data_IF_781663705917
#
_entry.id   IF_781663705917
#
_cell.length_a   1.000
_cell.length_b   1.000
_cell.length_c   1.000
_cell.angle_alpha   90.00
_cell.angle_beta   90.00
_cell.angle_gamma   90.00
#
_symmetry.space_group_name_H-M   'P 1'
#
loop_
_entity.id
_entity.type
_entity.pdbx_description
1 polymer ?
#
# COMPACT_ATOMS: atom_id res chain seq x y z
N UNK A 1 3.77 -9.89 -21.79
CA UNK A 1 3.07 -9.40 -20.57
C UNK A 1 4.13 -8.25 -20.51
N UNK A 2 3.24 -7.03 -19.66
CA UNK A 2 3.60 -5.85 -19.65
C UNK A 2 4.76 -5.31 -18.86
N UNK A 3 5.91 -4.85 -18.81
CA UNK A 3 6.36 -4.32 -18.24
C UNK A 3 6.54 -2.70 -17.34
N UNK A 4 5.39 -1.96 -18.46
CA UNK A 4 5.25 -0.82 -17.45
C UNK A 4 5.18 -0.71 -16.13
N UNK A 5 5.60 0.02 -15.24
CA UNK A 5 5.11 0.36 -14.34
C UNK A 5 4.56 1.78 -14.11
N UNK A 6 3.61 1.51 -13.21
CA UNK A 6 2.88 2.68 -12.59
C UNK A 6 2.73 2.89 -11.47
N UNK A 7 2.16 3.97 -10.93
CA UNK A 7 2.20 4.33 -9.51
C UNK A 7 0.64 3.84 -9.31
N UNK A 8 1.41 3.55 -7.93
CA UNK A 8 0.04 2.70 -7.05
C UNK A 8 -0.32 3.38 -5.72
N UNK A 9 -1.81 3.26 -5.11
CA UNK A 9 -1.81 3.74 -3.46
C UNK A 9 -2.85 3.04 -3.26
N UNK A 10 -1.74 2.02 -1.72
CA UNK A 10 -2.52 1.01 -0.97
C UNK A 10 -2.96 1.71 0.17
N UNK A 11 -4.06 1.33 1.09
CA UNK A 11 -4.57 1.87 2.61
C UNK A 11 -4.21 1.05 3.19
N UNK A 12 -3.29 0.99 4.24
CA UNK A 12 -2.86 0.06 5.03
C UNK A 12 -3.44 0.35 6.26
N UNK A 13 -4.15 -0.82 6.88
CA UNK A 13 -4.56 -0.39 7.99
C UNK A 13 -3.78 -0.15 9.35
N UNK A 14 -3.97 0.06 10.32
CA UNK A 14 -3.57 0.87 11.70
C UNK A 14 -3.94 0.27 12.98
N UNK A 15 -5.10 -0.96 12.75
CA UNK A 15 -5.84 -1.31 13.74
C UNK A 15 -5.85 -2.87 13.51
N UNK A 16 -6.11 -3.44 14.31
CA UNK A 16 -6.09 -5.07 13.84
C UNK A 16 -7.75 -5.05 14.07
N UNK A 17 -8.04 -6.13 12.90
CA UNK A 17 -8.87 -5.97 12.47
C UNK A 17 -9.66 -7.21 13.81
N UNK A 18 -9.18 -7.45 14.79
CA UNK A 18 -9.34 -8.41 15.78
C UNK A 18 -8.60 -8.14 17.06
N UNK A 19 -9.83 -7.57 17.85
CA UNK A 19 -9.16 -6.84 19.23
C UNK A 19 -8.95 -5.46 19.19
N UNK A 20 -9.02 -4.79 18.03
CA UNK A 20 -8.69 -3.44 17.50
C UNK A 20 -7.52 -2.94 18.62
N UNK A 21 -6.48 -3.56 18.70
CA UNK A 21 -5.28 -3.27 18.45
C UNK A 21 -4.57 -2.70 18.22
N UNK A 22 -3.48 -1.04 18.30
CA UNK A 22 -2.69 -0.63 16.93
C UNK A 22 -1.78 -1.82 16.38
N UNK A 23 -1.58 -1.73 15.22
CA UNK A 23 -0.21 -2.82 14.96
C UNK A 23 1.25 -1.68 15.44
N UNK A 24 1.81 -2.24 15.86
CA UNK A 24 3.49 -1.49 15.81
C UNK A 24 4.27 -1.18 14.71
N UNK A 25 4.75 -0.06 14.86
CA UNK A 25 5.86 0.37 13.91
C UNK A 25 6.60 -0.59 13.37
N UNK A 26 7.13 -1.89 14.35
CA UNK A 26 7.74 -2.65 13.94
C UNK A 26 7.18 -3.64 12.59
N UNK A 27 5.76 -3.98 13.30
CA UNK A 27 5.03 -4.23 12.24
C UNK A 27 5.02 -4.25 10.77
N UNK A 28 4.84 -3.00 10.68
CA UNK A 28 4.62 -2.17 9.80
C UNK A 28 5.93 -2.05 8.76
N UNK A 29 6.98 -1.99 9.78
CA UNK A 29 8.40 -1.64 8.93
C UNK A 29 8.60 -3.35 8.25
N UNK A 30 8.43 -4.51 8.55
CA UNK A 30 8.43 -5.62 8.53
C UNK A 30 7.37 -5.55 6.80
N UNK A 31 6.06 -5.38 6.84
CA UNK A 31 5.52 -5.02 5.64
C UNK A 31 6.19 -4.46 4.63
N UNK A 32 6.82 -2.78 4.88
CA UNK A 32 7.25 -2.16 3.95
C UNK A 32 8.21 -3.16 3.63
N UNK A 33 9.48 -3.34 4.06
CA UNK A 33 10.38 -4.34 3.55
C UNK A 33 9.74 -5.30 2.31
N UNK A 34 9.02 -6.15 2.56
CA UNK A 34 8.20 -6.78 1.30
C UNK A 34 7.67 -6.71 0.42
N UNK A 35 7.52 -5.09 0.52
CA UNK A 35 6.67 -4.17 -0.86
C UNK A 35 7.91 -3.62 -1.15
N UNK A 36 9.08 -2.82 -0.50
CA UNK A 36 9.74 -2.25 -1.20
C UNK A 36 11.09 -3.67 -2.03
N UNK A 37 11.01 -5.31 -1.61
CA UNK A 37 11.50 -6.25 -2.11
C UNK A 37 10.70 -6.28 -3.60
N UNK A 38 9.93 -5.76 -3.96
CA UNK A 38 8.62 -6.15 -4.88
C UNK A 38 8.88 -4.75 -5.69
N UNK A 39 8.45 -3.20 -5.48
CA UNK A 39 8.49 -2.30 -5.52
C UNK A 39 9.64 -1.02 -5.94
N UNK A 40 10.79 -1.82 -5.60
CA UNK A 40 12.03 -1.04 -5.18
C UNK A 40 12.05 -0.17 -4.34
N UNK A 41 10.77 0.95 -3.94
CA UNK A 41 10.75 2.24 -3.26
C UNK A 41 9.24 1.86 -3.09
N UNK A 42 8.96 2.62 -1.67
CA UNK A 42 7.72 3.37 -1.34
C UNK A 42 7.66 4.79 -0.68
N UNK A 43 6.76 5.25 -0.81
CA UNK A 43 6.60 7.07 -0.58
C UNK A 43 5.08 6.50 0.58
N UNK A 44 5.43 6.86 1.74
CA UNK A 44 4.36 6.29 3.07
C UNK A 44 3.60 8.17 3.38
N UNK A 45 2.75 8.25 3.42
CA UNK A 45 2.23 9.21 3.37
C UNK A 45 1.51 9.60 4.72
N UNK A 46 1.17 10.70 5.41
CA UNK A 46 0.64 10.65 6.67
C UNK A 46 -0.65 9.48 7.04
N UNK A 47 -1.08 9.40 8.27
CA UNK A 47 -2.31 8.69 8.25
C UNK A 47 -3.46 9.46 7.92
N UNK A 48 -4.37 9.00 7.18
CA UNK A 48 -5.41 9.83 6.96
C UNK A 48 -7.09 8.80 7.66
N UNK A 49 -7.74 9.71 7.50
CA UNK A 49 -9.24 9.02 8.02
C UNK A 49 -10.28 8.83 6.87
N UNK A 50 -10.60 7.54 7.27
CA UNK A 50 -11.16 6.66 6.02
C UNK A 50 -12.50 6.60 6.65
N UNK A 51 -13.73 7.06 5.81
CA UNK A 51 -15.09 6.44 6.59
C UNK A 51 -16.02 5.56 5.25
N UNK A 52 -16.45 4.31 5.87
CA UNK A 52 -17.30 3.15 5.05
C UNK A 52 -17.77 2.98 5.34
N UNK A 53 -18.86 2.56 4.15
CA UNK A 53 -20.33 1.83 4.98
C UNK A 53 -20.20 0.35 4.44
N UNK A 54 -20.37 -0.46 5.93
CA UNK A 54 -20.34 -1.87 5.74
C UNK A 54 -21.67 -2.06 5.04
N UNK A 55 -21.62 -3.56 4.56
CA UNK A 55 -22.85 -3.84 3.59
C UNK A 55 -23.83 -4.27 4.62
N UNK A 56 -24.18 -3.79 6.00
CA UNK A 56 -25.28 -4.14 6.76
C UNK A 56 -25.67 -2.43 6.81
N UNK A 57 -24.97 -1.48 6.60
CA UNK A 57 -25.03 -0.11 6.04
C UNK A 57 -24.54 1.18 7.84
N UNK A 58 -23.86 0.10 8.31
CA UNK A 58 -23.20 0.80 9.25
C UNK A 58 -21.93 1.81 9.02
N UNK A 59 -21.88 2.75 9.37
CA UNK A 59 -20.50 3.77 9.17
C UNK A 59 -19.55 3.30 9.89
N UNK A 60 -18.58 2.88 9.33
CA UNK A 60 -17.14 2.43 9.90
C UNK A 60 -16.11 3.54 9.49
N UNK A 61 -15.20 4.02 10.38
CA UNK A 61 -14.51 4.94 10.42
C UNK A 61 -12.74 4.33 10.60
N UNK A 62 -12.31 4.28 10.08
CA UNK A 62 -10.74 3.69 10.28
C UNK A 62 -9.83 5.08 10.05
N UNK A 63 -8.28 4.78 10.58
CA UNK A 63 -7.54 5.65 9.95
C UNK A 63 -6.24 4.43 9.50
N UNK A 64 -5.89 4.89 8.12
CA UNK A 64 -5.17 4.07 7.57
C UNK A 64 -3.80 4.97 7.53
N UNK A 65 -2.90 4.54 6.35
CA UNK A 65 -1.62 5.16 6.10
C UNK A 65 -1.68 4.72 4.62
N UNK A 66 -1.87 5.88 3.67
CA UNK A 66 -1.71 5.40 2.55
C UNK A 66 -0.33 5.47 2.28
N UNK A 67 0.64 4.25 0.84
CA UNK A 67 1.19 3.88 0.75
C UNK A 67 1.67 4.25 -0.75
N UNK A 68 2.19 5.06 -1.43
CA UNK A 68 2.67 4.86 -2.47
C UNK A 68 3.53 4.22 -3.17
N UNK A 69 3.65 3.58 -4.51
CA UNK A 69 4.58 2.63 -5.13
C UNK A 69 4.62 2.22 -6.21
N UNK A 70 5.38 2.30 -6.90
CA UNK A 70 5.71 1.78 -8.50
C UNK A 70 5.96 0.68 -8.66
N UNK A 71 4.75 -0.26 -9.68
CA UNK A 71 4.68 -1.42 -9.99
C UNK A 71 3.83 -1.55 -10.99
N UNK A 72 3.86 -3.22 -11.80
CA UNK A 72 3.21 -3.47 -12.71
C UNK A 72 2.14 -3.73 -12.32
N UNK A 73 0.95 -4.07 -13.15
CA UNK A 73 -1.04 -4.55 -12.78
C UNK A 73 -0.09 -5.69 -11.83
N UNK A 74 0.49 -6.95 -12.28
CA UNK A 74 0.70 -8.13 -11.87
C UNK A 74 1.56 -7.99 -10.50
N UNK A 75 2.06 -7.43 -10.56
CA UNK A 75 3.09 -7.03 -8.99
C UNK A 75 2.11 -6.33 -7.91
N UNK A 76 1.55 -4.88 -8.38
CA UNK A 76 0.22 -3.98 -7.61
C UNK A 76 -0.49 -5.16 -7.13
N UNK A 77 -1.26 -6.85 -7.96
CA UNK A 77 -2.02 -7.30 -7.47
C UNK A 77 -1.24 -8.41 -6.18
N UNK A 78 0.43 -8.87 -6.24
CA UNK A 78 0.69 -9.36 -5.46
C UNK A 78 1.11 -8.35 -4.08
N UNK A 79 1.32 -7.48 -4.20
CA UNK A 79 1.02 -6.66 -2.87
C UNK A 79 0.12 -6.48 -1.94
N UNK A 80 -0.80 -6.39 -3.03
CA UNK A 80 -2.15 -6.50 -2.36
C UNK A 80 -2.85 -7.99 -1.43
N UNK A 81 -2.48 -8.99 -2.19
CA UNK A 81 -2.32 -10.10 -1.80
C UNK A 81 -1.56 -10.21 -0.24
N UNK A 82 -0.49 -9.88 -0.30
CA UNK A 82 0.73 -9.66 0.93
C UNK A 82 0.06 -8.91 1.87
N UNK A 83 -0.54 -7.41 1.33
CA UNK A 83 -1.44 -6.74 2.50
C UNK A 83 -2.57 -7.42 3.53
N UNK A 84 -3.48 -8.14 2.59
CA UNK A 84 -4.50 -8.96 3.33
C UNK A 84 -4.17 -9.75 4.25
N UNK A 85 -3.15 -11.02 3.33
CA UNK A 85 -2.73 -11.85 4.55
C UNK A 85 -1.82 -11.39 5.74
N UNK A 86 -0.76 -10.35 5.73
CA UNK A 86 0.05 -9.62 6.71
C UNK A 86 -0.77 -9.38 7.75
N UNK A 87 -1.69 -8.37 7.59
CA UNK A 87 -2.24 -7.51 8.29
C UNK A 87 -3.89 -8.69 8.67
N UNK A 88 -4.36 -9.21 8.43
CA UNK A 88 -4.80 -10.25 8.36
C UNK A 88 -6.61 -9.00 8.51
N UNK A 89 -6.86 -8.60 6.69
CA UNK A 89 -8.07 -7.98 6.43
C UNK A 89 -8.83 -9.08 5.75
N UNK A 90 -10.11 -8.24 5.95
CA UNK A 90 -11.29 -8.70 4.90
C UNK A 90 -10.68 -7.97 3.02
N UNK A 91 -10.57 -6.88 3.83
CA UNK A 91 -10.39 -6.26 2.59
C UNK A 91 -9.67 -5.05 2.03
N UNK A 92 -8.59 -4.64 1.36
CA UNK A 92 -7.88 -3.78 1.41
C UNK A 92 -8.33 -3.00 -0.17
N UNK A 93 -8.08 -2.02 -0.01
CA UNK A 93 -8.07 -0.83 -1.39
C UNK A 93 -6.49 -0.40 -1.66
N UNK A 94 -6.41 -1.04 -3.14
CA UNK A 94 -5.38 -0.24 -4.18
C UNK A 94 -5.80 0.52 -5.35
N UNK A 95 -5.24 1.47 -5.60
CA UNK A 95 -5.84 1.87 -6.78
C UNK A 95 -4.51 2.58 -7.63
N UNK A 96 -4.72 2.97 -8.74
CA UNK A 96 -3.91 3.33 -9.75
C UNK A 96 -3.86 4.94 -9.31
N UNK A 97 -2.60 5.42 -9.20
CA UNK A 97 -2.14 7.27 -8.99
C UNK A 97 -2.29 7.42 -10.81
N UNK A 98 -1.30 6.76 -11.35
CA UNK A 98 -0.91 7.50 -12.75
C UNK A 98 -0.72 6.51 -13.17
N UNK A 99 -0.80 5.83 -14.56
CA UNK A 99 -0.37 5.10 -15.75
C UNK A 99 0.99 5.46 -16.19
N UNK A 100 1.20 7.27 -15.98
CA UNK A 100 2.81 7.46 -16.84
C UNK A 100 2.77 8.03 -15.47
N UNK A 101 4.59 7.69 -15.72
CA UNK A 101 5.17 7.98 -14.42
C UNK A 101 6.80 8.31 -15.39
N UNK A 102 7.35 9.46 -14.55
CA UNK A 102 9.18 9.43 -14.92
C UNK A 102 10.19 9.46 -13.93
N UNK A 103 10.79 8.53 -14.08
CA UNK A 103 11.85 7.94 -12.80
C UNK A 103 12.84 8.20 -13.55
N UNK A 104 13.86 9.00 -13.17
CA UNK A 104 15.13 9.40 -14.17
C UNK A 104 16.07 9.56 -13.01
N UNK A 105 17.31 8.81 -13.67
CA UNK A 105 18.34 8.48 -13.05
C UNK A 105 19.44 9.47 -13.41
N UNK A 106 20.42 9.91 -12.56
CA UNK A 106 21.39 10.86 -12.99
C UNK A 106 22.36 8.94 -13.67
N UNK A 107 22.68 10.06 -15.11
CA UNK A 107 24.05 9.11 -15.36
C UNK A 107 24.93 8.90 -14.35
N UNK A 108 26.34 7.96 -14.61
CA UNK A 108 26.92 7.78 -13.29
C UNK A 108 28.11 8.14 -13.42
N UNK A 109 28.56 8.97 -14.66
CA UNK A 109 29.27 9.73 -14.50
C UNK A 109 29.32 10.90 -14.35
N UNK A 110 28.37 11.28 -13.93
CA UNK A 110 28.00 12.85 -13.43
C UNK A 110 27.80 12.70 -11.78
N UNK A 111 28.31 12.10 -11.00
CA UNK A 111 27.53 11.81 -10.17
C UNK A 111 29.76 11.95 -9.11
#
# INVERSE_FOLDING_TARGET
>A
MSTHRQLWEILVPTIRRIGGKPYTTRYHRVWDKKIRDISRGLTILAPSKGQWISPTGELLIERMIPVRFLATRAEAEKVVDITLEYYDQLAVLCYQISSEVILKHRAENDL
#
